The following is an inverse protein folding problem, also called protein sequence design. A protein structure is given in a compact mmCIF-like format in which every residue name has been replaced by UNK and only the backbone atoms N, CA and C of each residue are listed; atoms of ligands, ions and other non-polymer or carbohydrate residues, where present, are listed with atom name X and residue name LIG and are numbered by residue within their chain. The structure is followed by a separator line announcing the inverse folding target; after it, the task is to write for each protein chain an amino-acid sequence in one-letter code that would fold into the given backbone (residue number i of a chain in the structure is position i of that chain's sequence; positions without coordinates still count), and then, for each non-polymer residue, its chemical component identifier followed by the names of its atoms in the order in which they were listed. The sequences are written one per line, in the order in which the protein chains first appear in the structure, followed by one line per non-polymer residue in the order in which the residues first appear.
data_IF_034983260288
#
_entry.id   IF_034983260288
#
_cell.length_a   1.000
_cell.length_b   1.000
_cell.length_c   1.000
_cell.angle_alpha   90.00
_cell.angle_beta   90.00
_cell.angle_gamma   90.00
#
_symmetry.space_group_name_H-M   'P 1'
#
loop_
_entity.id
_entity.type
_entity.pdbx_description
1 polymer ?
#
# COMPACT_ATOMS: atom_id res chain seq x y z
N UNK A 1 -19.03 24.50 -13.38
CA UNK A 1 -19.05 24.64 -11.78
C UNK A 1 -19.78 23.97 -11.30
N UNK A 2 -19.40 22.81 -10.47
CA UNK A 2 -20.38 21.96 -9.66
C UNK A 2 -21.23 22.50 -8.89
N UNK A 3 -22.59 22.09 -9.10
CA UNK A 3 -23.65 22.59 -8.07
C UNK A 3 -23.13 22.47 -6.46
N UNK A 4 -23.00 23.40 -5.53
CA UNK A 4 -22.98 23.34 -4.40
C UNK A 4 -23.78 21.90 -3.98
N UNK A 5 -24.89 21.75 -3.97
CA UNK A 5 -25.51 20.56 -3.40
C UNK A 5 -24.76 19.05 -4.04
N UNK A 6 -24.10 18.86 -5.12
CA UNK A 6 -23.13 17.77 -5.91
C UNK A 6 -21.51 17.47 -5.01
N UNK A 7 -21.54 18.57 -4.49
CA UNK A 7 -19.65 19.44 -3.74
C UNK A 7 -20.21 18.75 -2.22
N UNK A 8 -21.21 18.64 -1.64
CA UNK A 8 -21.70 18.20 -0.43
C UNK A 8 -22.03 16.87 -0.10
N UNK A 9 -22.32 16.40 -1.09
CA UNK A 9 -22.77 15.17 -1.50
C UNK A 9 -21.64 14.14 -1.56
N UNK A 10 -20.62 14.73 -2.60
CA UNK A 10 -19.18 13.99 -2.67
C UNK A 10 -18.34 14.20 -1.28
N UNK A 11 -17.97 15.43 -0.89
CA UNK A 11 -17.66 15.05 0.41
C UNK A 11 -18.14 14.62 1.55
N UNK A 12 -19.68 14.24 1.67
CA UNK A 12 -20.37 13.45 2.62
C UNK A 12 -20.10 11.66 2.49
N UNK A 13 -19.82 11.72 1.09
CA UNK A 13 -19.12 10.29 0.64
C UNK A 13 -17.73 10.30 1.06
N UNK A 14 -16.71 11.34 0.70
CA UNK A 14 -15.40 10.69 1.78
C UNK A 14 -15.21 10.68 3.18
N UNK A 15 -16.11 11.55 3.78
CA UNK A 15 -16.16 11.48 5.13
C UNK A 15 -16.86 9.89 5.67
N UNK A 16 -17.77 9.53 4.59
CA UNK A 16 -18.00 7.87 5.09
C UNK A 16 -16.99 6.70 5.10
N UNK A 17 -16.48 6.97 4.35
CA UNK A 17 -14.52 6.23 4.36
C UNK A 17 -13.92 6.20 5.88
N UNK A 18 -13.72 7.66 5.76
CA UNK A 18 -13.26 8.34 6.97
C UNK A 18 -13.51 7.56 8.41
N UNK A 19 -14.91 7.42 8.62
CA UNK A 19 -15.61 6.66 9.42
C UNK A 19 -15.58 5.19 9.40
N UNK A 20 -15.48 4.72 8.14
CA UNK A 20 -15.08 3.18 8.01
C UNK A 20 -13.83 3.07 8.79
N UNK A 21 -12.59 3.80 8.06
CA UNK A 21 -10.99 3.66 8.37
C UNK A 21 -11.13 4.22 10.18
N UNK A 22 -11.97 4.47 10.60
CA UNK A 22 -11.74 5.21 12.31
C UNK A 22 -12.28 3.73 12.66
N UNK A 23 -13.35 2.93 12.13
CA UNK A 23 -13.67 1.65 12.65
C UNK A 23 -12.68 0.64 12.41
N UNK A 24 -11.96 0.33 11.70
CA UNK A 24 -11.07 -0.14 11.21
C UNK A 24 -9.87 -0.39 12.18
N UNK A 25 -9.40 0.81 12.40
CA UNK A 25 -8.49 1.27 13.53
C UNK A 25 -8.73 0.64 15.14
N UNK A 26 -10.46 0.92 15.35
CA UNK A 26 -10.57 0.77 17.08
C UNK A 26 -11.24 -0.94 16.59
N UNK A 27 -11.64 -1.76 15.74
CA UNK A 27 -11.85 -3.13 15.93
C UNK A 27 -10.43 -3.70 16.41
N UNK A 28 -9.44 -3.15 16.09
CA UNK A 28 -7.68 -3.65 16.41
C UNK A 28 -7.91 -3.58 18.03
N UNK A 29 -8.25 -2.73 19.00
CA UNK A 29 -8.10 -2.22 20.53
C UNK A 29 -9.22 -3.40 20.96
N UNK A 30 -10.30 -3.91 20.60
CA UNK A 30 -10.66 -5.05 21.08
C UNK A 30 -10.52 -6.59 21.19
N UNK A 31 -11.47 -7.31 22.25
CA UNK A 31 -11.12 -8.50 22.17
C UNK A 31 -10.93 -9.36 21.08
N UNK A 32 -10.67 -10.61 21.05
CA UNK A 32 -10.24 -11.46 19.39
C UNK A 32 -11.12 -12.53 19.04
N UNK A 33 -11.94 -12.20 19.91
CA UNK A 33 -13.54 -13.40 19.51
C UNK A 33 -13.76 -12.99 18.03
N UNK A 34 -14.52 -11.83 18.31
CA UNK A 34 -15.39 -11.16 16.82
C UNK A 34 -14.49 -10.60 15.76
N UNK A 35 -12.91 -11.18 15.72
CA UNK A 35 -12.13 -10.03 14.10
C UNK A 35 -12.68 -10.55 13.01
N UNK A 36 -13.23 -11.92 13.11
CA UNK A 36 -12.80 -12.12 11.67
C UNK A 36 -14.15 -12.06 11.04
N UNK A 37 -15.28 -11.72 11.91
CA UNK A 37 -16.79 -11.50 11.51
C UNK A 37 -16.73 -9.68 11.25
N UNK A 38 -16.04 -8.96 11.95
CA UNK A 38 -16.01 -7.61 11.65
C UNK A 38 -14.96 -7.39 10.50
N UNK A 39 -13.80 -7.91 10.28
CA UNK A 39 -13.31 -7.92 9.06
C UNK A 39 -14.36 -7.76 7.88
N UNK A 40 -14.60 -8.73 7.64
CA UNK A 40 -15.57 -9.34 5.94
C UNK A 40 -16.84 -8.08 6.10
N UNK A 41 -17.39 -7.72 7.60
CA UNK A 41 -18.17 -6.35 7.36
C UNK A 41 -17.80 -4.80 7.33
N UNK A 42 -16.41 -5.07 7.81
CA UNK A 42 -15.71 -3.93 7.42
C UNK A 42 -15.19 -4.21 5.59
N UNK A 43 -14.63 -4.80 4.92
CA UNK A 43 -14.41 -5.20 3.77
C UNK A 43 -16.04 -4.91 2.85
N UNK A 44 -17.10 -5.67 3.27
CA UNK A 44 -17.94 -5.37 2.50
C UNK A 44 -18.69 -3.75 2.63
N UNK A 45 -18.40 -3.16 3.55
CA UNK A 45 -18.78 -2.00 3.68
C UNK A 45 -17.52 -1.07 2.79
N UNK A 46 -16.49 -1.11 2.87
CA UNK A 46 -15.65 -0.42 1.55
C UNK A 46 -15.77 -0.92 0.66
N UNK A 47 -16.57 -1.81 -0.14
CA UNK A 47 -16.75 -2.82 -1.13
C UNK A 47 -17.77 -1.62 -1.58
N UNK A 48 -18.95 -1.61 -0.63
CA UNK A 48 -20.07 -0.84 -0.91
C UNK A 48 -19.46 0.55 -1.60
N UNK A 49 -19.09 1.50 -0.72
CA UNK A 49 -18.92 2.27 -0.49
C UNK A 49 -17.87 2.67 -1.85
N UNK A 50 -16.57 1.79 -2.27
CA UNK A 50 -16.50 2.04 -3.97
C UNK A 50 -17.18 2.16 -5.23
N UNK A 51 -18.48 1.24 -5.02
CA UNK A 51 -19.56 1.45 -6.29
C UNK A 51 -19.99 2.78 -6.30
N UNK A 52 -20.01 3.47 -5.33
CA UNK A 52 -20.85 4.86 -5.45
C UNK A 52 -19.91 5.70 -6.19
N UNK A 53 -18.79 5.98 -6.12
CA UNK A 53 -17.72 6.29 -6.78
C UNK A 53 -18.10 6.67 -8.31
N UNK A 54 -18.36 6.58 -9.36
CA UNK A 54 -19.21 6.77 -10.79
C UNK A 54 -19.98 8.31 -10.30
N UNK A 55 -20.38 7.86 -9.46
CA UNK A 55 -21.37 9.42 -9.09
C UNK A 55 -21.22 10.63 -9.12
N UNK A 56 -20.00 10.68 -8.53
CA UNK A 56 -19.13 12.00 -8.45
C UNK A 56 -18.46 12.00 -8.90
N UNK A 57 -17.84 11.22 -10.29
CA UNK A 57 -17.17 12.23 -11.34
C UNK A 57 -17.79 13.43 -12.21
N UNK A 58 -16.67 14.40 -11.71
CA UNK A 58 -16.67 15.62 -12.77
C UNK A 58 -15.69 15.57 -13.94
N UNK A 59 -17.01 15.67 -15.12
CA UNK A 59 -16.67 15.64 -16.11
C UNK A 59 -15.39 16.72 -16.94
N UNK A 60 -15.63 17.93 -15.92
CA UNK A 60 -14.98 19.36 -16.63
C UNK A 60 -13.97 19.58 -15.43
N UNK A 61 -13.53 19.04 -14.53
CA UNK A 61 -12.20 19.59 -13.79
C UNK A 61 -11.29 18.18 -13.06
N UNK A 62 -10.65 17.46 -13.82
CA UNK A 62 -9.74 16.72 -14.10
C UNK A 62 -8.89 16.46 -12.41
N UNK A 63 -8.47 18.09 -12.23
CA UNK A 63 -7.56 17.99 -11.07
C UNK A 63 -8.05 18.31 -9.84
N UNK A 64 -8.68 17.29 -9.14
CA UNK A 64 -10.06 17.51 -7.49
C UNK A 64 -9.22 16.42 -7.31
N UNK A 65 -9.59 16.36 -5.30
CA UNK A 65 -9.89 15.31 -4.66
C UNK A 65 -10.60 14.25 -5.06
N UNK A 66 -11.96 14.66 -5.96
CA UNK A 66 -12.92 13.79 -6.79
C UNK A 66 -12.48 13.10 -7.71
N UNK A 67 -11.22 12.90 -7.88
CA UNK A 67 -10.87 12.49 -9.05
C UNK A 67 -11.36 10.97 -9.13
N UNK A 68 -11.79 9.92 -10.41
CA UNK A 68 -12.09 8.58 -9.52
C UNK A 68 -11.27 8.01 -9.44
N UNK A 69 -10.34 8.08 -10.22
CA UNK A 69 -9.09 7.41 -9.76
C UNK A 69 -8.35 7.60 -8.20
N UNK A 70 -8.35 8.77 -7.65
CA UNK A 70 -7.99 8.76 -6.39
C UNK A 70 -9.06 8.63 -5.28
N UNK A 71 -10.73 8.44 -5.97
CA UNK A 71 -11.26 7.92 -5.25
C UNK A 71 -11.20 6.44 -4.57
N UNK A 72 -10.09 5.42 -5.85
CA UNK A 72 -10.39 4.64 -5.86
C UNK A 72 -8.92 3.72 -5.23
N UNK A 73 -8.26 4.94 -5.22
CA UNK A 73 -7.25 4.55 -3.70
C UNK A 73 -7.36 4.69 -2.51
N UNK A 74 -8.56 5.90 -2.45
CA UNK A 74 -8.69 5.93 -0.99
C UNK A 74 -9.10 4.57 -0.75
N UNK A 75 -10.36 3.49 -1.55
CA UNK A 75 -10.71 2.39 -1.02
C UNK A 75 -9.51 1.63 -1.05
N UNK A 76 -8.67 1.63 -1.91
CA UNK A 76 -7.51 0.30 -2.25
C UNK A 76 -6.54 0.94 -0.94
N UNK A 77 -5.81 1.67 -0.03
CA UNK A 77 -5.58 1.93 1.06
C UNK A 77 -6.27 1.38 2.06
N UNK A 78 -7.24 1.79 2.09
CA UNK A 78 -8.46 1.29 3.05
C UNK A 78 -8.76 -0.38 3.19
N UNK A 79 -8.54 -0.74 2.09
CA UNK A 79 -8.08 -2.40 2.37
C UNK A 79 -6.42 -2.65 2.41
N UNK A 80 -5.60 -2.11 2.01
CA UNK A 80 -4.08 -1.76 2.60
C UNK A 80 -4.11 -1.88 3.96
N UNK A 81 -4.84 -0.99 4.47
CA UNK A 81 -4.69 -0.33 6.21
C UNK A 81 -5.82 -1.87 7.04
N UNK A 82 -6.71 -2.34 6.17
CA UNK A 82 -7.25 -3.68 6.93
C UNK A 82 -6.35 -5.34 7.03
N UNK A 83 -5.88 -4.57 6.05
CA UNK A 83 -5.27 -6.46 6.20
C UNK A 83 -3.68 -5.84 6.71
N UNK A 84 -2.91 -4.95 6.88
CA UNK A 84 -1.89 -4.53 7.54
C UNK A 84 -1.87 -4.99 8.99
N UNK A 85 -3.41 -4.68 9.76
CA UNK A 85 -3.19 -4.55 10.82
C UNK A 85 -3.57 -6.54 11.44
N UNK A 86 -3.68 -7.22 10.67
CA UNK A 86 -3.75 -8.79 10.37
C UNK A 86 -3.02 -9.27 9.66
N UNK A 87 -1.74 -8.72 9.24
CA UNK A 87 -0.73 -9.40 8.27
C UNK A 87 -0.55 -10.67 9.08
N UNK A 88 -0.04 -11.21 10.45
CA UNK A 88 0.22 -12.39 11.25
C UNK A 88 -1.12 -13.07 10.90
N UNK A 89 -1.77 -13.21 10.51
CA UNK A 89 -3.05 -14.30 10.21
C UNK A 89 -4.01 -14.05 8.80
N UNK A 90 -3.41 -13.86 8.19
CA UNK A 90 -3.59 -13.59 6.57
C UNK A 90 -4.15 -14.99 5.84
N UNK A 91 -5.50 -15.03 5.83
CA UNK A 91 -5.77 -16.01 4.87
C UNK A 91 -5.26 -15.51 3.27
N UNK A 92 -5.47 -17.12 2.64
CA UNK A 92 -5.25 -16.96 1.05
C UNK A 92 -6.14 -15.52 0.55
N UNK A 93 -7.38 -15.53 0.81
CA UNK A 93 -8.69 -14.90 -0.32
C UNK A 93 -7.66 -13.57 0.47
N UNK A 94 -6.91 -13.35 1.94
CA UNK A 94 -7.06 -11.52 2.31
C UNK A 94 -5.96 -11.31 1.27
N UNK A 95 -4.94 -12.38 0.97
CA UNK A 95 -3.95 -11.90 0.45
C UNK A 95 -3.96 -11.99 -1.01
N UNK A 96 -5.06 -12.35 -1.74
CA UNK A 96 -4.95 -12.01 -3.00
C UNK A 96 -6.07 -10.63 -3.18
N UNK A 97 -7.19 -10.08 -2.42
CA UNK A 97 -7.67 -8.94 -2.37
C UNK A 97 -6.50 -7.65 -1.57
N UNK A 98 -5.75 -7.96 -1.66
CA UNK A 98 -3.93 -7.03 -0.71
C UNK A 98 -3.49 -6.65 -1.63
N UNK A 99 -2.97 -8.10 -2.37
CA UNK A 99 -2.49 -7.71 -3.66
C UNK A 99 -3.12 -7.32 -4.79
N UNK A 100 -4.68 -7.29 -4.99
CA UNK A 100 -4.80 -6.37 -6.44
C UNK A 100 -5.37 -4.96 -6.01
N UNK A 101 -5.34 -4.85 -4.34
CA UNK A 101 -5.22 -3.06 -3.83
C UNK A 101 -4.21 -2.28 -4.25
N UNK A 102 -3.09 -3.14 -4.00
CA UNK A 102 -1.78 -2.84 -4.06
C UNK A 102 -1.43 -2.56 -5.48
N UNK A 103 -1.37 -3.40 -6.29
CA UNK A 103 -0.88 -3.36 -7.61
C UNK A 103 -1.77 -2.47 -8.19
N UNK A 104 -3.46 -1.83 -7.90
CA UNK A 104 -3.68 -1.16 -8.45
C UNK A 104 -3.51 0.25 -7.51
N UNK A 105 -3.29 0.63 -7.06
CA UNK A 105 -2.66 1.87 -5.68
C UNK A 105 -1.37 1.98 -6.74
N UNK A 106 -0.31 1.06 -7.14
CA UNK A 106 0.51 1.76 -7.31
C UNK A 106 0.83 2.42 -9.09
N UNK A 107 -0.03 1.68 -9.54
CA UNK A 107 -0.11 2.24 -11.20
C UNK A 107 -1.20 3.45 -11.13
N UNK A 108 -2.26 3.28 -10.66
CA UNK A 108 -3.33 4.34 -10.93
C UNK A 108 -2.05 5.47 -10.05
N UNK A 109 -1.45 5.51 -8.83
CA UNK A 109 -1.15 6.72 -8.38
C UNK A 109 0.03 7.07 -9.22
N UNK A 110 0.84 6.16 -9.86
CA UNK A 110 1.89 7.02 -10.78
C UNK A 110 1.40 7.50 -12.04
N UNK A 111 0.01 7.01 -12.68
CA UNK A 111 -0.51 7.87 -13.56
C UNK A 111 -1.22 8.82 -13.22
N UNK A 112 -1.87 9.44 -12.05
CA UNK A 112 -2.17 10.81 -11.19
C UNK A 112 -0.73 11.31 -11.16
N UNK A 113 0.16 10.94 -10.53
CA UNK A 113 1.74 11.74 -10.56
C UNK A 113 1.93 12.17 -12.08
N UNK A 114 1.79 11.47 -13.07
CA UNK A 114 1.56 11.91 -14.38
C UNK A 114 1.37 12.78 -14.85
N UNK A 115 -0.16 12.91 -14.76
CA UNK A 115 -1.35 13.72 -14.96
C UNK A 115 -1.22 15.31 -13.89
N UNK A 116 -0.14 14.87 -12.76
CA UNK A 116 0.51 16.08 -12.28
C UNK A 116 -0.82 16.50 -11.06
N UNK A 117 -1.58 15.47 -10.74
CA UNK A 117 -2.29 15.50 -9.74
C UNK A 117 -1.88 15.88 -7.99
N UNK A 118 -2.48 17.12 -7.92
CA UNK A 118 -1.68 17.68 -7.01
C UNK A 118 -1.63 17.49 -4.99
N UNK A 119 -2.83 16.02 -5.35
CA UNK A 119 -3.20 15.54 -4.35
C UNK A 119 -2.18 14.14 -3.80
N UNK A 120 -1.06 14.34 -5.21
CA UNK A 120 -0.14 13.12 -5.23
C UNK A 120 1.23 13.72 -4.53
N UNK A 121 1.07 15.28 -4.02
CA UNK A 121 2.31 15.84 -3.72
C UNK A 121 1.84 16.20 -2.36
N UNK A 122 1.74 15.62 -1.89
CA UNK A 122 1.35 15.29 0.25
C UNK A 122 2.10 14.63 0.82
N UNK A 123 2.39 15.04 1.97
CA UNK A 123 3.36 13.96 2.84
C UNK A 123 2.56 12.40 3.34
N UNK A 124 1.19 13.28 3.19
CA UNK A 124 0.54 12.07 3.56
C UNK A 124 -0.02 10.36 2.19
N UNK A 125 0.21 11.20 1.53
CA UNK A 125 0.77 10.26 -0.10
C UNK A 125 1.51 9.70 -0.01
N UNK A 126 2.77 10.35 0.38
CA UNK A 126 4.02 9.61 0.44
C UNK A 126 4.01 8.39 1.31
N UNK A 127 3.32 8.51 2.63
CA UNK A 127 3.49 7.86 3.92
C UNK A 127 2.21 6.11 3.25
N UNK A 128 1.41 6.83 2.77
CA UNK A 128 -0.20 5.93 2.23
C UNK A 128 0.76 4.65 0.89
N UNK A 129 1.73 5.75 -0.21
CA UNK A 129 2.42 4.84 -0.87
C UNK A 129 3.28 4.07 -0.82
N UNK A 130 3.96 4.37 0.96
CA UNK A 130 5.33 4.01 1.36
C UNK A 130 4.48 2.40 2.13
N UNK A 131 3.67 2.87 2.88
CA UNK A 131 2.97 1.70 3.19
C UNK A 131 2.57 0.57 1.95
N UNK A 132 1.79 0.99 1.11
CA UNK A 132 1.62 -0.14 0.10
C UNK A 132 2.81 -0.91 -0.64
N UNK A 133 3.74 -0.17 -0.86
CA UNK A 133 5.13 -0.44 -1.55
C UNK A 133 5.81 -1.88 -0.63
N UNK A 134 5.72 -1.28 1.06
CA UNK A 134 6.31 -2.39 1.80
C UNK A 134 5.31 -3.37 2.21
N UNK A 135 4.02 -3.09 1.95
CA UNK A 135 3.26 -4.45 1.95
C UNK A 135 3.12 -5.46 1.04
N UNK A 136 3.57 -4.92 -0.27
CA UNK A 136 4.13 -5.37 -1.75
C UNK A 136 4.93 -6.45 -1.13
N UNK A 137 6.35 -6.34 -0.74
CA UNK A 137 7.25 -6.91 -0.65
C UNK A 137 7.29 -8.14 0.16
N UNK A 138 6.47 -7.69 1.39
CA UNK A 138 6.14 -8.32 2.64
C UNK A 138 5.33 -9.57 2.43
N UNK A 139 4.34 -9.28 1.24
CA UNK A 139 3.04 -10.27 0.98
C UNK A 139 3.84 -11.81 -0.05
N UNK A 140 5.11 -11.09 -0.84
CA UNK A 140 6.20 -11.72 -1.53
C UNK A 140 6.86 -12.61 -0.77
N UNK A 141 7.43 -11.80 0.12
CA UNK A 141 8.00 -12.38 1.51
C UNK A 141 7.62 -13.61 2.16
N UNK A 142 6.41 -13.37 2.77
CA UNK A 142 5.81 -14.20 3.56
C UNK A 142 5.25 -15.51 2.87
N UNK A 143 4.78 -15.08 1.61
CA UNK A 143 3.15 -16.20 1.21
C UNK A 143 3.93 -16.61 -0.16
N UNK A 144 4.28 -18.14 -0.86
CA UNK A 144 4.47 -18.10 -2.29
C UNK A 144 3.69 -17.94 -3.32
N UNK A 145 4.34 -17.37 -3.75
CA UNK A 145 3.45 -16.29 -5.25
C UNK A 145 3.38 -17.50 -6.59
N UNK A 146 1.95 -17.42 -7.10
CA UNK A 146 1.82 -17.91 -8.58
C UNK A 146 2.72 -17.16 -9.52
N UNK A 147 3.08 -17.99 -10.28
CA UNK A 147 3.64 -17.11 -11.86
C UNK A 147 3.01 -16.19 -12.37
N UNK A 148 2.07 -15.83 -12.08
CA UNK A 148 0.87 -15.31 -12.76
C UNK A 148 0.48 -14.89 -12.14
N UNK A 149 0.93 -14.07 -10.81
CA UNK A 149 0.78 -12.65 -9.68
C UNK A 149 1.76 -12.10 -10.12
N UNK A 150 2.97 -12.52 -10.44
CA UNK A 150 4.23 -12.19 -9.89
C UNK A 150 4.43 -10.78 -11.46
N UNK A 151 3.86 -11.29 -12.32
CA UNK A 151 3.97 -10.39 -13.73
C UNK A 151 3.53 -9.05 -13.36
N UNK A 152 2.09 -8.46 -12.90
CA UNK A 152 1.31 -7.58 -12.48
C UNK A 152 2.29 -6.66 -10.97
N UNK A 153 2.35 -7.85 -10.28
CA UNK A 153 3.74 -7.20 -9.07
C UNK A 153 4.72 -6.33 -9.20
N UNK A 154 5.44 -7.04 -10.47
CA UNK A 154 6.97 -5.99 -10.66
C UNK A 154 6.70 -5.12 -11.95
N UNK A 155 5.24 -4.78 -12.83
CA UNK A 155 5.13 -4.08 -13.54
C UNK A 155 4.47 -3.48 -12.20
N UNK A 156 3.88 -3.37 -11.16
CA UNK A 156 3.10 -1.91 -10.17
C UNK A 156 4.74 -1.46 -9.63
N UNK A 157 5.84 -2.55 -8.73
CA UNK A 157 7.25 -2.50 -8.21
C UNK A 157 7.63 -0.74 -8.86
N UNK A 158 7.52 -1.84 -10.22
CA UNK A 158 8.78 -0.57 -11.23
C UNK A 158 8.33 0.87 -11.49
N UNK A 159 6.39 0.84 -10.97
CA UNK A 159 5.85 1.96 -10.93
C UNK A 159 6.10 2.70 -9.80
N UNK A 160 5.96 1.97 -8.64
CA UNK A 160 5.92 2.72 -7.54
C UNK A 160 7.37 2.82 -6.96
N UNK A 161 8.59 2.52 -7.58
CA UNK A 161 10.30 2.76 -7.64
C UNK A 161 10.00 4.51 -7.81
N UNK A 162 9.51 4.39 -9.41
CA UNK A 162 9.51 5.43 -10.37
C UNK A 162 8.77 6.88 -8.98
N UNK A 163 7.78 6.45 -8.48
CA UNK A 163 6.88 7.21 -7.86
C UNK A 163 7.70 7.75 -6.77
N UNK A 164 8.32 6.89 -5.73
CA UNK A 164 9.23 7.19 -5.19
C UNK A 164 10.73 8.05 -5.51
N UNK A 165 11.45 7.63 -6.47
CA UNK A 165 12.46 8.72 -6.96
C UNK A 165 11.61 9.76 -7.16
N UNK A 166 10.27 10.58 -7.68
CA UNK A 166 9.59 11.82 -8.12
C UNK A 166 9.26 12.35 -6.73
N UNK A 167 9.34 11.72 -5.63
CA UNK A 167 8.95 12.12 -4.09
C UNK A 167 10.59 12.92 -3.24
N UNK A 168 11.26 12.02 -4.06
CA UNK A 168 13.03 12.45 -3.26
C UNK A 168 13.46 13.51 -4.13
N UNK A 169 13.00 13.94 -5.74
CA UNK A 169 13.56 14.72 -6.33
C UNK A 169 12.92 15.55 -6.11
N UNK A 170 11.67 16.10 -5.54
CA UNK A 170 11.02 16.85 -5.00
C UNK A 170 11.47 17.20 -3.77
N UNK A 171 10.77 16.37 -3.07
CA UNK A 171 11.75 16.90 -1.29
C UNK A 171 12.84 15.39 -0.71
N UNK A 172 13.78 16.66 -0.52
CA UNK A 172 15.38 15.81 0.02
C UNK A 172 14.60 14.74 1.18
N UNK A 173 13.72 14.97 2.14
CA UNK A 173 12.98 14.19 3.30
C UNK A 173 12.55 13.17 2.85
N UNK A 174 12.32 13.29 1.64
CA UNK A 174 11.70 11.62 1.49
C UNK A 174 12.46 10.82 0.74
N UNK A 175 13.94 10.98 0.94
CA UNK A 175 14.89 9.92 0.64
C UNK A 175 14.90 8.94 1.19
N UNK A 176 14.93 8.79 2.37
CA UNK A 176 15.12 7.79 3.36
C UNK A 176 13.90 6.68 2.91
N UNK A 177 12.95 7.64 1.89
CA UNK A 177 11.89 6.23 1.80
C UNK A 177 12.35 5.12 0.47
N UNK A 178 12.71 6.49 -0.33
CA UNK A 178 13.16 5.93 -1.51
C UNK A 178 14.45 4.45 -1.71
N UNK A 179 15.16 5.26 -0.44
CA UNK A 179 16.24 4.32 -0.36
C UNK A 179 16.24 3.15 0.69
N UNK A 180 15.36 2.94 1.36
CA UNK A 180 14.89 1.83 2.24
C UNK A 180 14.24 0.79 1.46
N UNK A 181 13.22 1.18 0.76
CA UNK A 181 12.53 0.62 -0.31
C UNK A 181 13.41 0.03 -1.36
N UNK A 182 14.48 0.50 -1.95
CA UNK A 182 15.36 0.11 -3.66
C UNK A 182 15.92 -0.92 -2.52
N UNK A 183 16.39 -0.70 -1.44
CA UNK A 183 17.21 -1.62 -0.46
C UNK A 183 16.89 -2.86 -0.21
N UNK A 184 15.38 -3.08 -0.25
CA UNK A 184 14.14 -4.31 0.05
C UNK A 184 14.39 -4.94 -1.38
N UNK A 185 13.86 -4.51 -1.83
CA UNK A 185 13.52 -4.64 -3.73
C UNK A 185 14.11 -5.41 -4.29
N UNK A 186 15.75 -4.92 -3.50
CA UNK A 186 16.95 -5.19 -4.97
C UNK A 186 17.24 -6.90 -3.54
N UNK A 187 16.85 -6.90 -2.93
CA UNK A 187 17.20 -8.38 -2.38
C UNK A 187 16.12 -9.65 -2.65
N UNK A 188 15.05 -9.20 -3.32
CA UNK A 188 14.05 -10.38 -3.70
C UNK A 188 14.65 -10.93 -5.29
N UNK A 189 14.56 -12.04 -5.13
CA UNK A 189 14.91 -13.21 -6.47
C UNK A 189 13.79 -13.50 -7.33
N UNK A 190 12.39 -12.80 -6.77
CA UNK A 190 11.27 -13.63 -7.98
C UNK A 190 10.94 -12.39 -9.06
N UNK A 191 11.97 -11.45 -8.71
CA UNK A 191 12.22 -10.44 -10.47
C UNK A 191 12.33 -10.92 -11.44
N UNK A 192 11.80 -10.69 -12.95
CA UNK A 192 12.31 -11.19 -13.88
C UNK A 192 13.51 -10.67 -13.95
N UNK A 193 14.67 -11.53 -14.16
CA UNK A 193 16.41 -11.70 -14.35
C UNK A 193 16.29 -10.69 -15.87
N UNK A 194 15.54 -9.92 -16.10
CA UNK A 194 15.68 -8.35 -17.09
C UNK A 194 17.01 -7.94 -16.95
N UNK A 195 17.61 -7.20 -17.46
CA UNK A 195 19.07 -6.13 -17.29
C UNK A 195 18.27 -5.05 -16.31
N UNK A 196 18.26 -5.49 -15.25
CA UNK A 196 17.72 -3.62 -13.95
C UNK A 196 19.31 -2.93 -14.07
N UNK A 197 19.01 -2.36 -15.44
CA UNK A 197 19.93 -0.89 -15.42
C UNK A 197 19.23 0.30 -15.09
N UNK A 198 18.01 -0.53 -15.02
CA UNK A 198 16.66 1.44 -14.47
C UNK A 198 16.88 1.06 -13.01
N UNK A 199 17.29 0.57 -12.04
CA UNK A 199 17.10 0.90 -10.70
C UNK A 199 17.96 1.79 -10.19
N UNK A 200 17.72 3.01 -10.10
CA UNK A 200 18.25 4.15 -10.02
C UNK A 200 18.88 4.44 -8.80
N UNK A 201 19.00 3.63 -7.69
CA UNK A 201 19.54 4.00 -6.09
C UNK A 201 20.42 2.88 -5.88
N UNK A 202 21.50 3.22 -5.73
CA UNK A 202 22.55 2.23 -5.05
C UNK A 202 22.85 2.62 -3.64
N UNK A 203 22.04 1.72 -3.20
CA UNK A 203 21.95 2.18 -0.93
C UNK A 203 22.50 0.96 -0.84
N UNK A 204 23.52 1.28 0.37
CA UNK A 204 24.38 0.17 0.59
C UNK A 204 23.69 -0.48 2.11
N UNK A 205 24.40 -1.26 2.74
CA UNK A 205 23.27 -1.72 4.12
C UNK A 205 23.26 -0.48 5.32
N UNK A 206 24.63 0.62 5.56
CA UNK A 206 24.63 0.96 6.11
C UNK A 206 23.95 2.48 5.91
N UNK A 207 23.70 2.95 4.84
CA UNK A 207 23.04 3.75 3.91
C UNK A 207 21.49 3.59 4.49
N UNK A 208 20.97 1.93 4.66
CA UNK A 208 19.80 1.40 4.73
C UNK A 208 19.49 1.80 6.64
N UNK A 209 20.72 1.14 7.54
CA UNK A 209 20.43 1.01 8.70
C UNK A 209 20.32 2.68 9.25
N UNK A 210 20.63 3.96 8.09
CA UNK A 210 20.67 5.29 8.91
C UNK A 210 19.25 5.97 8.37
N UNK A 211 18.86 5.53 7.46
CA UNK A 211 17.51 5.93 6.84
C UNK A 211 16.58 5.21 7.44
N UNK A 212 16.56 4.07 8.37
CA UNK A 212 15.93 3.36 9.16
C UNK A 212 15.40 4.02 10.04
N UNK A 213 16.74 4.62 10.71
CA UNK A 213 16.61 5.16 11.90
C UNK A 213 16.13 6.31 11.35
N UNK A 214 16.50 7.33 11.12
CA UNK A 214 15.71 8.47 10.12
C UNK A 214 13.95 8.25 10.45
N UNK A 215 13.29 6.89 9.63
CA UNK A 215 12.13 7.00 9.14
C UNK A 215 11.22 6.65 10.78
N UNK A 216 12.29 6.21 12.08
CA UNK A 216 11.67 5.97 13.17
C UNK A 216 11.48 6.84 13.42
N UNK A 217 12.37 8.25 13.78
CA UNK A 217 12.04 9.53 14.06
C UNK A 217 10.63 10.33 13.56
N UNK A 218 10.88 9.92 12.61
CA UNK A 218 9.56 10.86 11.38
C UNK A 218 8.35 10.01 11.30
N UNK A 219 8.09 9.77 12.65
CA UNK A 219 6.20 8.96 12.74
C UNK A 219 6.38 7.85 11.30
N UNK A 220 7.10 7.06 11.31
CA UNK A 220 6.35 5.34 10.65
C UNK A 220 5.52 4.54 11.10
N UNK A 221 4.66 4.35 11.09
CA UNK A 221 3.76 3.30 11.41
C UNK A 221 4.38 2.04 11.94
N UNK A 222 3.68 1.78 12.90
CA UNK A 222 4.49 0.60 13.82
C UNK A 222 4.70 -0.82 12.75
N UNK A 223 3.56 -0.74 12.40
CA UNK A 223 3.60 -2.47 11.88
C UNK A 223 4.39 -2.19 10.16
N UNK A 224 4.77 -0.41 9.75
CA UNK A 224 4.99 -1.27 8.48
C UNK A 224 6.50 -1.13 9.10
N UNK A 225 6.85 -0.15 10.34
CA UNK A 225 8.40 -0.63 10.73
C UNK A 225 8.77 -2.11 11.01
N UNK A 226 7.63 -2.73 11.62
CA UNK A 226 8.05 -4.74 12.16
C UNK A 226 8.48 -5.25 10.60
N UNK A 227 7.36 -4.81 9.38
CA UNK A 227 7.44 -5.48 8.31
C UNK A 227 9.13 -5.57 7.42
N UNK A 228 9.45 -3.71 7.65
CA UNK A 228 10.84 -3.89 7.60
C UNK A 228 12.06 -4.44 8.03
N UNK A 229 11.53 -4.87 9.22
CA UNK A 229 12.87 -5.52 10.25
C UNK A 229 12.16 -6.39 9.84
N UNK A 230 11.60 -7.54 10.06
CA UNK A 230 11.26 -9.04 9.54
C UNK A 230 11.86 -9.00 8.32
N UNK A 231 11.41 -8.72 6.91
CA UNK A 231 12.35 -8.64 5.96
C UNK A 231 13.65 -8.68 5.81
N UNK A 232 14.46 -7.53 6.89
CA UNK A 232 15.31 -6.97 6.76
C UNK A 232 16.12 -7.99 7.73
N UNK A 233 16.06 -8.57 8.58
CA UNK A 233 17.02 -9.24 10.05
C UNK A 233 16.69 -10.69 9.90
N UNK A 234 15.16 -11.17 9.58
CA UNK A 234 14.63 -12.42 9.32
C UNK A 234 14.72 -12.84 7.80
N UNK A 235 15.65 -13.85 7.63
CA UNK A 235 15.88 -14.90 6.46
C UNK A 235 14.46 -15.27 6.17
N UNK A 236 14.08 -15.71 5.48
CA UNK A 236 12.43 -16.31 4.39
C UNK A 236 12.60 -17.44 5.31
N UNK A 237 11.57 -18.09 6.32
CA UNK A 237 11.57 -19.22 6.70
C UNK A 237 11.83 -20.49 5.66
N UNK A 238 11.11 -19.83 4.34
CA UNK A 238 11.03 -20.45 2.70
C UNK A 238 12.25 -22.00 2.66
N UNK A 239 13.23 -21.83 3.25
CA UNK A 239 14.49 -22.64 3.58
C UNK A 239 14.30 -23.80 4.30
N UNK A 240 13.33 -23.99 5.30
CA UNK A 240 12.96 -25.18 6.01
C UNK A 240 12.00 -25.88 6.28
N UNK A 241 11.47 -27.20 5.38
CA UNK A 241 10.35 -27.63 5.52
C UNK A 241 9.36 -27.78 6.28
N UNK A 242 7.71 -27.64 6.14
CA UNK A 242 6.76 -28.47 7.45
C UNK A 242 5.92 -27.14 7.44
N UNK A 243 4.86 -27.12 6.43
CA UNK A 243 3.11 -27.06 7.03
C UNK A 243 2.86 -28.70 7.22
N UNK A 244 3.33 -28.38 8.89
CA UNK A 244 2.69 -29.22 9.88
C UNK A 244 1.12 -28.72 10.15
N UNK A 245 0.15 -30.13 8.91
CA UNK A 245 -1.14 -29.94 8.98
C UNK A 245 -1.38 -30.52 10.89
N UNK A 246 -1.69 -30.13 11.72
CA UNK A 246 -2.49 -30.49 12.97
C UNK A 246 -3.87 -30.53 12.72
N UNK A 247 -4.46 -31.53 12.29
CA UNK A 247 -5.58 -32.29 12.72
C UNK A 247 -5.39 -32.59 14.62
N UNK A 248 -6.41 -31.91 14.83
CA UNK A 248 -7.67 -32.46 16.49
C UNK A 248 -8.57 -32.25 16.22
#
# INVERSE_FOLDING_TARGET
MPSSSSTSTALRHLFSLRKIQAKIRRCWDGSPGNQASNDALLKSALDTWRKDIPRYSIEDNPSTYLHPLWMANLYDYSVIILMHEKRHRLQHEDVEDVLSAIIEVCLNFRRLQDEGQVMCYTWSALVFQFMAGIMLLYIFWVTPQDVESVRPAFDASCAYESTLSHFAERWEDATPYAKVFSFLFRQYTWLPKEPSEQLGLDCTLDEFEDCLKQLRKQYLHKGVLGMIEDMAYQRSASSNGGFQQHVQ
#
